data_IF_310698850186
#
_entry.id   IF_310698850186
#
_cell.length_a   1.000
_cell.length_b   1.000
_cell.length_c   1.000
_cell.angle_alpha   90.00
_cell.angle_beta   90.00
_cell.angle_gamma   90.00
#
_symmetry.space_group_name_H-M   'P 1'
#
loop_
_entity.id
_entity.type
_entity.pdbx_description
1 polymer ?
#
# COMPACT_ATOMS: atom_id res chain seq x y z
N UNK A 1 -2.89 -15.49 -42.91
CA UNK A 1 -2.01 -15.91 -41.82
C UNK A 1 -0.93 -14.51 -41.75
N UNK A 2 -1.45 -13.57 -40.29
CA UNK A 2 -0.16 -12.88 -39.60
C UNK A 2 0.19 -12.80 -38.32
N UNK A 3 1.40 -13.41 -38.30
CA UNK A 3 1.53 -13.39 -37.17
C UNK A 3 2.62 -12.44 -36.43
N UNK A 4 2.36 -11.65 -35.40
CA UNK A 4 2.19 -9.83 -35.07
C UNK A 4 3.55 -11.14 -34.11
N UNK A 5 4.79 -9.86 -34.58
CA UNK A 5 6.14 -10.02 -33.29
C UNK A 5 5.60 -10.08 -31.89
N UNK A 6 6.32 -10.85 -31.52
CA UNK A 6 7.00 -11.15 -30.28
C UNK A 6 7.85 -9.74 -29.72
N UNK A 7 7.78 -9.39 -28.47
CA UNK A 7 8.44 -8.80 -27.36
C UNK A 7 8.50 -7.57 -27.52
N UNK A 8 7.42 -7.17 -26.98
CA UNK A 8 7.84 -5.96 -25.94
C UNK A 8 9.03 -5.88 -24.80
N UNK A 9 9.75 -5.58 -24.92
CA UNK A 9 11.25 -5.28 -24.19
C UNK A 9 10.77 -5.10 -22.91
N UNK A 10 11.29 -6.27 -22.35
CA UNK A 10 11.48 -6.55 -20.75
C UNK A 10 12.57 -5.93 -20.18
N UNK A 11 12.22 -4.70 -19.53
CA UNK A 11 12.98 -3.93 -19.02
C UNK A 11 13.58 -4.63 -17.80
N UNK A 12 14.81 -4.81 -17.18
CA UNK A 12 15.17 -5.58 -16.74
C UNK A 12 14.60 -5.04 -15.37
N UNK A 13 13.60 -5.52 -14.94
CA UNK A 13 13.09 -4.89 -13.53
C UNK A 13 14.22 -5.37 -12.26
N UNK A 14 14.68 -4.48 -11.61
CA UNK A 14 15.90 -4.30 -10.84
C UNK A 14 14.90 -5.32 -9.89
N UNK A 15 15.66 -6.21 -9.05
CA UNK A 15 15.26 -7.17 -8.10
C UNK A 15 15.18 -6.27 -6.61
N UNK A 16 14.25 -5.57 -6.09
CA UNK A 16 13.95 -4.77 -5.03
C UNK A 16 13.66 -5.80 -3.90
N UNK A 17 14.08 -5.08 -2.81
CA UNK A 17 14.35 -5.82 -1.58
C UNK A 17 12.88 -5.38 -0.62
N UNK A 18 11.92 -5.92 -0.12
CA UNK A 18 10.50 -6.15 0.07
C UNK A 18 10.61 -6.40 1.42
N UNK A 19 10.27 -5.71 2.86
CA UNK A 19 9.81 -6.03 4.24
C UNK A 19 8.45 -6.56 4.10
N UNK A 20 8.22 -7.90 4.71
CA UNK A 20 6.70 -8.11 4.81
C UNK A 20 6.07 -8.75 6.37
N UNK A 21 5.06 -8.14 6.42
CA UNK A 21 4.59 -8.57 7.68
C UNK A 21 3.76 -9.83 7.29
N UNK A 22 3.57 -11.22 8.00
CA UNK A 22 2.30 -12.10 7.51
C UNK A 22 2.22 -12.60 9.40
N UNK A 23 0.94 -13.26 9.20
CA UNK A 23 0.03 -14.00 10.31
C UNK A 23 0.15 -15.54 10.11
N UNK A 24 0.93 -16.15 11.10
CA UNK A 24 1.15 -17.94 10.49
C UNK A 24 -0.18 -18.32 11.01
N UNK A 25 -0.02 -19.39 10.74
CA UNK A 25 -1.37 -21.01 11.17
C UNK A 25 -1.56 -21.01 12.86
N UNK A 26 -0.49 -20.41 13.61
CA UNK A 26 -0.25 -20.56 14.80
C UNK A 26 -0.68 -19.28 15.81
N UNK A 27 -1.68 -18.55 14.64
CA UNK A 27 -1.78 -17.10 15.30
C UNK A 27 -0.29 -16.31 15.65
N UNK A 28 0.71 -16.29 15.78
CA UNK A 28 1.95 -15.59 15.54
C UNK A 28 2.11 -14.78 14.62
N UNK A 29 2.59 -13.10 14.86
CA UNK A 29 3.25 -12.18 13.62
C UNK A 29 4.27 -12.38 13.57
N UNK A 30 4.74 -12.95 12.22
CA UNK A 30 6.54 -12.87 11.75
C UNK A 30 6.98 -11.56 10.71
N UNK A 31 7.64 -11.45 11.06
CA UNK A 31 7.99 -10.18 10.07
C UNK A 31 9.67 -11.00 9.35
N UNK A 32 9.32 -10.69 7.87
CA UNK A 32 10.84 -11.17 6.99
C UNK A 32 10.94 -10.04 5.69
N UNK A 33 12.14 -10.29 5.68
CA UNK A 33 12.33 -9.70 4.29
C UNK A 33 12.68 -10.49 2.60
N UNK A 34 12.09 -10.09 1.81
CA UNK A 34 11.95 -11.15 0.54
C UNK A 34 12.51 -9.95 -0.62
N UNK A 35 13.44 -10.36 -1.48
CA UNK A 35 13.74 -9.78 -2.48
C UNK A 35 13.02 -10.63 -3.71
N UNK A 36 12.34 -9.70 -4.82
CA UNK A 36 11.33 -9.70 -5.65
C UNK A 36 11.76 -8.30 -6.67
N UNK A 37 11.58 -8.66 -8.07
CA UNK A 37 11.28 -7.40 -8.84
C UNK A 37 9.98 -6.91 -8.87
N UNK A 38 8.68 -7.21 -8.17
CA UNK A 38 7.95 -6.35 -7.76
C UNK A 38 7.00 -7.18 -6.02
N UNK A 39 5.83 -6.43 -5.53
CA UNK A 39 5.33 -6.10 -4.41
C UNK A 39 4.40 -7.77 -4.70
N UNK A 40 3.75 -7.75 -6.21
CA UNK A 40 3.39 -8.64 -5.93
C UNK A 40 3.87 -9.95 -6.39
N UNK A 41 4.95 -10.26 -6.85
CA UNK A 41 5.71 -11.16 -6.66
C UNK A 41 6.01 -12.05 -5.11
N UNK A 42 6.35 -11.07 -4.55
CA UNK A 42 6.64 -11.41 -2.65
C UNK A 42 5.19 -11.91 -2.44
N UNK A 43 3.77 -11.04 -2.76
CA UNK A 43 2.48 -11.90 -2.41
C UNK A 43 2.24 -13.27 -2.95
N UNK A 44 2.59 -13.68 -4.05
CA UNK A 44 2.59 -15.05 -4.46
C UNK A 44 3.43 -16.01 -4.19
N UNK A 45 4.68 -15.12 -3.56
CA UNK A 45 5.48 -16.46 -2.67
C UNK A 45 4.93 -16.52 -1.53
N UNK A 46 4.82 -15.68 -0.79
CA UNK A 46 4.49 -15.73 0.18
C UNK A 46 2.84 -16.59 0.36
N UNK A 47 2.33 -16.48 -0.65
CA UNK A 47 0.71 -17.03 -0.84
C UNK A 47 1.04 -19.02 -0.89
N UNK A 48 2.21 -19.28 -1.61
CA UNK A 48 2.54 -20.55 -1.73
C UNK A 48 3.04 -21.58 -0.52
N UNK A 49 3.10 -20.38 0.61
CA UNK A 49 3.92 -21.01 1.81
C UNK A 49 2.40 -21.21 2.66
N UNK A 50 2.00 -22.62 2.73
CA UNK A 50 1.05 -23.00 3.52
C UNK A 50 0.66 -22.51 4.96
N UNK A 51 2.37 -22.26 5.72
CA UNK A 51 1.90 -21.99 6.86
C UNK A 51 1.78 -20.40 7.22
N UNK A 52 1.25 -19.73 6.27
CA UNK A 52 0.57 -18.55 6.25
C UNK A 52 -0.88 -18.09 6.55
N UNK A 53 -0.94 -17.75 7.31
CA UNK A 53 -2.67 -18.06 7.39
C UNK A 53 -3.21 -16.10 6.34
N UNK A 54 -2.35 -15.48 7.21
CA UNK A 54 -2.61 -13.92 6.51
C UNK A 54 -1.74 -13.26 6.09
N UNK A 55 -1.35 -12.37 4.58
CA UNK A 55 -0.46 -11.12 4.96
C UNK A 55 -1.16 -9.94 5.12
N UNK A 56 -0.68 -9.30 6.52
CA UNK A 56 -0.65 -8.07 7.20
C UNK A 56 -0.11 -6.90 6.27
N UNK A 57 0.98 -7.23 5.80
CA UNK A 57 1.19 -6.15 4.69
C UNK A 57 2.60 -6.42 4.19
N UNK A 58 3.42 -5.91 2.83
CA UNK A 58 4.32 -6.08 1.95
C UNK A 58 4.95 -4.68 1.60
N UNK A 59 5.80 -4.16 1.96
CA UNK A 59 6.19 -2.67 1.69
C UNK A 59 8.21 -2.99 0.83
N UNK A 60 8.37 -1.95 -0.04
CA UNK A 60 9.54 -1.48 -0.18
C UNK A 60 10.49 -0.05 0.38
N UNK A 61 11.15 -0.69 1.38
CA UNK A 61 11.58 0.48 2.04
C UNK A 61 12.62 1.67 1.68
N UNK A 62 13.20 1.20 0.29
CA UNK A 62 13.78 1.70 -0.79
C UNK A 62 13.00 2.07 -2.10
N UNK A 63 11.77 2.03 -1.84
CA UNK A 63 10.87 2.79 -3.20
C UNK A 63 10.68 4.17 -2.45
N UNK A 64 10.97 5.33 -3.29
CA UNK A 64 10.71 6.69 -2.81
C UNK A 64 9.36 6.87 -2.70
N UNK A 65 9.25 6.62 -1.04
CA UNK A 65 7.71 6.47 -0.66
C UNK A 65 6.75 7.73 -1.40
N UNK A 66 6.30 7.54 -2.08
CA UNK A 66 4.67 8.16 -2.92
C UNK A 66 3.94 8.98 -1.37
N UNK A 67 4.23 9.54 -0.48
CA UNK A 67 3.67 10.07 0.63
C UNK A 67 4.55 11.00 1.44
N UNK A 68 5.69 10.96 1.48
CA UNK A 68 6.26 12.01 2.03
C UNK A 68 5.99 13.67 1.98
N UNK A 69 5.19 13.48 3.09
CA UNK A 69 4.84 15.48 3.36
C UNK A 69 3.13 15.49 2.61
N UNK A 70 2.68 14.55 3.64
CA UNK A 70 1.18 15.44 3.95
C UNK A 70 1.42 16.31 4.31
N UNK A 71 0.85 17.83 3.99
CA UNK A 71 0.87 18.74 4.42
C UNK A 71 0.90 18.93 5.47
N UNK A 72 1.21 19.58 6.77
CA UNK A 72 0.27 20.06 7.56
C UNK A 72 -1.42 20.47 7.10
N UNK A 73 -2.48 20.43 7.47
CA UNK A 73 -3.90 20.99 6.91
C UNK A 73 -3.77 21.86 7.41
N UNK A 74 -3.95 22.89 6.41
CA UNK A 74 -4.03 24.63 6.85
C UNK A 74 -4.92 24.52 7.84
N UNK A 75 -4.66 25.53 8.72
CA UNK A 75 -5.29 26.17 10.22
C UNK A 75 -6.95 26.38 9.49
N UNK A 76 -7.43 26.74 7.87
CA UNK A 76 -8.64 27.51 7.28
C UNK A 76 -9.43 26.22 7.47
N UNK A 77 -9.07 24.86 7.04
CA UNK A 77 -9.96 23.58 6.91
C UNK A 77 -10.33 23.13 7.88
N UNK A 78 -9.33 23.32 9.10
CA UNK A 78 -9.59 23.04 10.70
C UNK A 78 -10.93 23.63 11.33
N UNK A 79 -10.58 25.17 10.96
CA UNK A 79 -11.52 25.83 11.39
C UNK A 79 -13.36 25.73 10.65
N UNK A 80 -12.77 25.86 9.25
CA UNK A 80 -14.03 25.62 8.14
C UNK A 80 -14.74 23.36 8.73
N UNK A 81 -14.68 23.17 9.13
CA UNK A 81 -14.57 21.68 9.54
C UNK A 81 -15.59 22.27 10.50
N UNK A 82 -14.71 22.44 12.04
CA UNK A 82 -15.26 22.97 13.26
C UNK A 82 -16.60 23.82 13.01
N UNK A 83 -16.52 25.20 12.25
CA UNK A 83 -17.40 25.68 12.20
C UNK A 83 -18.86 25.31 10.96
N UNK A 84 -18.33 24.22 9.97
CA UNK A 84 -19.47 22.79 9.82
C UNK A 84 -20.37 22.38 10.77
N UNK A 85 -19.65 21.82 11.71
CA UNK A 85 -20.21 20.60 12.27
C UNK A 85 -21.10 21.48 13.77
N UNK A 86 -20.41 22.85 13.70
CA UNK A 86 -21.59 24.07 14.94
C UNK A 86 -22.53 24.00 13.95
N UNK A 87 -22.78 24.41 12.51
CA UNK A 87 -23.54 24.92 11.87
C UNK A 87 -24.76 23.92 11.74
N UNK A 88 -24.24 22.52 11.61
CA UNK A 88 -24.61 21.05 11.87
C UNK A 88 -25.88 20.81 13.09
N UNK A 89 -24.90 21.25 14.49
CA UNK A 89 -25.20 20.91 15.52
C UNK A 89 -26.56 21.94 15.96
N UNK A 90 -26.24 23.29 15.32
CA UNK A 90 -27.13 24.21 15.60
C UNK A 90 -28.50 24.47 14.51
N UNK A 91 -28.79 23.40 13.69
CA UNK A 91 -29.98 23.41 12.80
C UNK A 91 -29.83 24.41 11.65
N UNK A 92 -28.58 24.85 11.59
CA UNK A 92 -28.80 25.90 10.20
C UNK A 92 -28.02 25.03 8.83
N UNK A 93 -29.06 24.51 8.62
CA UNK A 93 -29.36 23.95 7.27
C UNK A 93 -30.22 24.75 6.41
N UNK A 94 -29.52 25.87 6.17
CA UNK A 94 -31.00 26.62 5.19
C UNK A 94 -30.28 27.09 4.00
N UNK A 95 -29.69 26.24 2.97
CA UNK A 95 -30.11 25.97 1.79
C UNK A 95 -29.85 24.91 1.24
#
# INVERSE_FOLDING_TARGET
MTVTAEAAVSAAQKSQKFTYRVRMRDDKIETGEATHTSRDGVIASLKRNQDIQTILYVFNPTAPGAGAKSRPKNPSLVASSRQLEFCLINGLDKR
#
